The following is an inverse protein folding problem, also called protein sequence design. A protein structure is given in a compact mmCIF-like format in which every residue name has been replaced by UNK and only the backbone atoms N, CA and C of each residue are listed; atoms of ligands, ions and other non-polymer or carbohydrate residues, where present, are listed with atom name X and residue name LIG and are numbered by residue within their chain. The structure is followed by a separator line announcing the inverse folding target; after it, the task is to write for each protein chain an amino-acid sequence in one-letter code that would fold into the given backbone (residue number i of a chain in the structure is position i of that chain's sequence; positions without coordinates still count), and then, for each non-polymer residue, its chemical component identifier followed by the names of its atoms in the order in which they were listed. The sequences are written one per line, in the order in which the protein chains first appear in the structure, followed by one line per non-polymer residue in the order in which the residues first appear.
data_IF_818885381733
#
_entry.id   IF_818885381733
#
_cell.length_a   1.000
_cell.length_b   1.000
_cell.length_c   1.000
_cell.angle_alpha   90.00
_cell.angle_beta   90.00
_cell.angle_gamma   90.00
#
_symmetry.space_group_name_H-M   'P 1'
#
loop_
_entity.id
_entity.type
_entity.pdbx_description
1 polymer ?
#
# COMPACT_ATOMS: atom_id res chain seq x y z
N UNK A 1 -2.76 3.02 16.55
CA UNK A 1 -3.06 4.32 16.29
C UNK A 1 -4.95 3.57 15.83
N UNK A 2 -5.69 5.04 16.62
CA UNK A 2 -7.16 4.89 16.02
C UNK A 2 -7.47 4.11 14.83
N UNK A 3 -6.74 4.39 13.39
CA UNK A 3 -6.90 4.30 11.88
C UNK A 3 -7.01 3.06 12.04
N UNK A 4 -5.93 2.04 12.96
CA UNK A 4 -5.70 0.58 12.59
C UNK A 4 -7.25 -0.25 13.41
N UNK A 5 -7.70 0.90 14.24
CA UNK A 5 -8.78 -0.10 15.26
C UNK A 5 -10.00 -0.50 14.30
N UNK A 6 -10.18 0.57 13.31
CA UNK A 6 -11.36 0.73 12.29
C UNK A 6 -11.24 -0.29 11.44
N UNK A 7 -9.76 -0.46 10.83
CA UNK A 7 -9.77 -1.91 9.46
C UNK A 7 -9.96 -2.84 10.50
N UNK A 8 -9.19 -3.19 11.53
CA UNK A 8 -9.56 -4.33 12.24
C UNK A 8 -10.85 -4.85 12.31
N UNK A 9 -11.83 -4.01 12.80
CA UNK A 9 -13.23 -4.20 12.88
C UNK A 9 -14.20 -4.76 11.51
N UNK A 10 -13.41 -4.30 10.67
CA UNK A 10 -14.39 -4.34 9.40
C UNK A 10 -13.95 -5.54 8.71
N UNK A 11 -13.12 -6.71 9.58
CA UNK A 11 -12.67 -8.15 8.92
C UNK A 11 -12.84 -8.80 10.26
N UNK A 12 -13.66 -9.72 9.85
CA UNK A 12 -13.98 -10.73 10.74
C UNK A 12 -14.31 -12.21 10.31
N UNK A 13 -14.15 -13.49 11.57
CA UNK A 13 -13.95 -14.39 10.33
C UNK A 13 -15.50 -14.92 9.87
N UNK A 14 -16.35 -14.20 10.30
CA UNK A 14 -17.70 -14.32 9.20
C UNK A 14 -18.13 -13.55 8.06
N UNK A 15 -16.91 -12.39 7.94
CA UNK A 15 -17.42 -11.71 6.76
C UNK A 15 -16.06 -11.23 6.32
N UNK A 16 -14.92 -12.14 5.31
CA UNK A 16 -14.18 -12.23 4.54
C UNK A 16 -14.27 -11.44 3.45
N UNK A 17 -13.70 -9.86 3.20
CA UNK A 17 -14.10 -9.74 1.83
C UNK A 17 -12.79 -10.38 0.98
N UNK A 18 -13.06 -10.62 -0.21
CA UNK A 18 -12.69 -11.23 -1.40
C UNK A 18 -10.95 -9.69 -1.83
N UNK A 19 -11.16 -8.80 -1.39
CA UNK A 19 -9.80 -8.50 -1.64
C UNK A 19 -10.30 -6.96 -1.22
N UNK A 20 -9.17 -6.37 -0.33
CA UNK A 20 -8.88 -4.88 0.06
C UNK A 20 -8.63 -4.08 -0.76
N UNK A 21 -8.78 -2.60 -0.48
CA UNK A 21 -8.73 -1.50 -1.51
C UNK A 21 -8.31 -0.06 -0.42
N UNK A 22 -7.10 0.45 -0.13
CA UNK A 22 -6.84 1.16 0.89
C UNK A 22 -5.93 2.28 0.41
N UNK A 23 -6.34 3.71 0.67
CA UNK A 23 -5.70 4.91 -0.09
C UNK A 23 -5.40 5.89 1.73
N UNK A 24 -4.36 6.55 1.89
CA UNK A 24 -4.23 7.28 3.18
C UNK A 24 -2.99 7.48 3.34
N UNK A 25 -2.77 7.79 4.36
CA UNK A 25 -1.31 8.10 5.50
C UNK A 25 -0.88 6.67 5.44
N UNK A 26 0.69 6.93 5.23
CA UNK A 26 1.22 5.65 4.63
C UNK A 26 1.57 4.86 6.38
N UNK A 27 1.24 4.87 7.32
CA UNK A 27 1.04 4.71 8.93
C UNK A 27 -0.03 3.68 8.61
N UNK A 28 -1.41 4.39 8.13
CA UNK A 28 -2.74 3.62 8.20
C UNK A 28 -2.24 2.86 6.85
N UNK A 29 -1.90 2.28 6.32
CA UNK A 29 -1.20 1.62 4.54
C UNK A 29 -0.49 0.26 5.18
N UNK A 30 0.46 0.62 6.07
CA UNK A 30 1.61 -0.23 6.57
C UNK A 30 0.12 -0.84 7.64
N UNK A 31 -0.48 -0.49 8.53
CA UNK A 31 -1.84 -1.03 9.21
C UNK A 31 -2.46 -2.21 8.37
N UNK A 32 -3.46 -1.32 7.12
CA UNK A 32 -4.09 -1.98 6.49
C UNK A 32 -3.86 -3.16 5.93
N UNK A 33 -2.29 -3.36 5.43
CA UNK A 33 -1.09 -4.10 4.89
C UNK A 33 -1.19 -5.23 5.84
N UNK A 34 -0.93 -5.34 7.05
CA UNK A 34 -0.65 -6.23 7.79
C UNK A 34 -1.58 -6.72 8.47
N UNK A 35 -2.89 -6.17 8.39
CA UNK A 35 -4.32 -6.77 8.70
C UNK A 35 -4.60 -7.66 7.26
N UNK A 36 -3.82 -7.74 6.19
CA UNK A 36 -4.57 -8.29 4.92
C UNK A 36 -3.71 -9.32 5.00
N UNK A 37 -2.41 -9.19 4.96
CA UNK A 37 -1.44 -10.27 5.31
C UNK A 37 -1.81 -11.18 6.23
N UNK A 38 -2.51 -10.89 7.44
CA UNK A 38 -2.59 -11.72 8.65
C UNK A 38 -3.98 -12.28 8.38
N UNK A 39 -4.73 -12.32 7.54
CA UNK A 39 -6.01 -12.40 7.06
C UNK A 39 -5.97 -13.34 6.04
N UNK A 40 -4.62 -13.16 5.05
CA UNK A 40 -4.42 -13.89 3.72
C UNK A 40 -5.60 -13.59 2.99
N UNK A 41 -5.49 -12.26 2.79
CA UNK A 41 -6.60 -11.47 1.82
C UNK A 41 -5.76 -10.58 0.95
N UNK A 42 -6.03 -10.83 -0.40
CA UNK A 42 -5.13 -9.84 -1.63
C UNK A 42 -5.44 -7.89 -0.65
N UNK A 43 -4.75 -7.49 -0.81
CA UNK A 43 -4.35 -6.38 -0.74
C UNK A 43 -4.16 -5.06 -1.98
N UNK A 44 -4.70 -4.06 -2.19
CA UNK A 44 -4.22 -2.84 -3.34
C UNK A 44 -4.44 -1.82 -2.33
N UNK A 45 -3.28 -0.99 -2.62
CA UNK A 45 -2.93 0.35 -1.78
C UNK A 45 -2.65 1.38 -2.50
N UNK A 46 -2.99 2.23 -2.57
CA UNK A 46 -2.90 3.63 -3.40
C UNK A 46 -2.01 4.61 -2.16
N UNK A 47 -0.75 4.87 -2.83
CA UNK A 47 0.01 5.82 -2.39
C UNK A 47 0.31 6.74 -2.60
N UNK A 48 0.47 8.14 -1.82
CA UNK A 48 0.99 9.13 -1.83
C UNK A 48 2.56 9.61 -1.71
N UNK A 49 3.29 10.39 -3.00
CA UNK A 49 4.39 10.83 -3.12
C UNK A 49 4.51 12.11 -3.48
N UNK A 50 5.95 12.67 -3.13
CA UNK A 50 6.25 13.98 -3.61
C UNK A 50 5.81 13.66 -4.94
N UNK A 51 5.44 14.25 -6.08
CA UNK A 51 5.19 14.20 -7.13
C UNK A 51 5.81 15.83 -8.48
N UNK A 52 7.03 15.98 -8.95
CA UNK A 52 6.79 17.00 -9.38
C UNK A 52 6.51 17.27 -10.91
N UNK A 53 6.77 15.80 -12.02
CA UNK A 53 6.51 16.02 -13.38
C UNK A 53 5.57 15.27 -13.73
N UNK A 54 5.34 13.80 -12.79
CA UNK A 54 3.94 13.18 -13.38
C UNK A 54 4.05 12.25 -14.32
N UNK A 55 5.33 12.32 -14.81
CA UNK A 55 5.69 11.27 -16.29
C UNK A 55 6.75 10.82 -16.77
N UNK A 56 7.35 10.18 -14.97
CA UNK A 56 9.04 9.87 -15.52
C UNK A 56 10.16 10.51 -15.54
N UNK A 57 9.86 12.04 -15.36
CA UNK A 57 11.14 12.59 -15.78
C UNK A 57 12.45 12.97 -14.61
N UNK A 58 11.25 13.01 -13.95
CA UNK A 58 12.11 14.20 -12.70
C UNK A 58 12.37 12.52 -11.51
N UNK A 59 11.58 11.45 -11.59
CA UNK A 59 12.21 10.20 -10.62
C UNK A 59 11.95 10.56 -9.39
N UNK A 60 11.08 11.98 -9.22
CA UNK A 60 10.55 12.19 -7.53
C UNK A 60 9.92 11.07 -6.84
N UNK A 61 8.92 10.75 -7.33
CA UNK A 61 7.55 9.65 -7.21
C UNK A 61 8.34 8.29 -6.56
N UNK A 62 9.78 8.34 -5.84
CA UNK A 62 10.18 7.34 -6.20
C UNK A 62 9.79 6.26 -4.64
N UNK A 63 9.61 4.63 -4.81
CA UNK A 63 8.96 3.93 -3.52
C UNK A 63 9.62 2.86 -3.55
N UNK A 64 10.19 2.40 -2.25
CA UNK A 64 11.05 1.41 -2.08
C UNK A 64 10.59 0.17 -2.27
N UNK A 65 10.66 -0.63 -3.26
CA UNK A 65 10.19 -2.45 -3.21
C UNK A 65 10.42 -3.18 -1.93
N UNK A 66 10.14 -3.89 -1.21
CA UNK A 66 10.11 -4.72 -0.48
C UNK A 66 11.20 -5.90 -0.60
N UNK A 67 11.42 -6.26 -2.13
CA UNK A 67 12.67 -6.96 -2.13
C UNK A 67 13.85 -6.14 -1.68
N UNK A 68 15.19 -7.30 -1.06
CA UNK A 68 16.48 -6.73 -1.11
C UNK A 68 16.42 -6.50 -2.35
N UNK A 69 16.69 -6.00 -3.34
CA UNK A 69 17.33 -5.66 -4.30
C UNK A 69 17.75 -4.49 -4.51
N UNK A 70 17.23 -3.79 -3.47
CA UNK A 70 17.61 -2.46 -3.71
C UNK A 70 16.90 -0.92 -4.89
N UNK A 71 16.27 -1.83 -5.80
CA UNK A 71 15.24 -1.26 -6.48
C UNK A 71 14.29 -0.88 -6.27
N UNK A 72 14.01 0.94 -6.42
CA UNK A 72 12.83 1.73 -6.34
C UNK A 72 11.68 1.37 -7.77
N UNK A 73 10.16 1.60 -7.45
CA UNK A 73 9.60 1.78 -8.43
C UNK A 73 9.29 3.30 -8.62
N UNK A 74 8.86 4.14 -9.24
CA UNK A 74 7.95 5.23 -9.46
C UNK A 74 6.95 5.28 -9.78
N UNK A 75 5.96 5.96 -8.42
CA UNK A 75 4.50 6.21 -8.68
C UNK A 75 3.80 6.36 -9.71
N UNK A 76 4.30 7.32 -10.37
CA UNK A 76 3.93 8.10 -11.77
C UNK A 76 3.85 7.25 -12.84
N UNK A 77 4.63 5.97 -12.75
CA UNK A 77 4.95 5.25 -14.07
C UNK A 77 4.56 3.51 -13.51
N UNK A 78 5.12 3.28 -12.60
CA UNK A 78 4.29 1.54 -12.03
C UNK A 78 3.28 1.63 -11.26
N UNK A 79 2.71 3.14 -10.81
CA UNK A 79 1.52 2.94 -9.84
C UNK A 79 0.57 3.93 -10.33
N UNK A 80 0.00 5.19 -9.50
CA UNK A 80 -0.04 4.84 -7.91
C UNK A 80 -0.65 3.71 -7.00
N UNK A 81 -1.39 2.91 -7.46
CA UNK A 81 -1.89 1.48 -7.15
C UNK A 81 -1.04 0.26 -7.40
N UNK A 82 -0.31 -0.06 -5.90
CA UNK A 82 0.27 -1.07 -5.72
C UNK A 82 -0.06 -2.48 -5.11
N UNK A 83 0.12 -3.74 -5.05
CA UNK A 83 0.43 -5.03 -4.02
C UNK A 83 0.67 -4.47 -2.91
N UNK A 84 0.42 -4.89 -2.06
CA UNK A 84 0.52 -4.46 -0.29
C UNK A 84 1.84 -5.17 -0.26
N UNK A 85 2.19 -5.93 -0.73
CA UNK A 85 3.44 -6.82 -0.81
C UNK A 85 4.58 -6.27 -1.20
N UNK A 86 4.18 -5.28 -2.30
CA UNK A 86 5.45 -5.37 -2.87
C UNK A 86 6.15 -4.37 -2.72
N UNK A 87 5.40 -3.61 -1.94
CA UNK A 87 6.37 -2.14 -1.39
C UNK A 87 6.44 -2.15 0.33
N UNK A 88 7.42 -1.77 0.45
CA UNK A 88 7.96 -1.70 2.00
C UNK A 88 7.28 -0.74 2.92
N UNK A 89 5.35 -1.20 2.77
CA UNK A 89 4.86 -0.70 3.89
C UNK A 89 4.50 -1.48 4.93
#
# INVERSE_FOLDING_TARGET
NTLCRSARAAISKKRRPDIIYACGPLEMLKCVAGIAEKHAVPCQISIETIMACGMGACLGCAVERKDLSGNYMHACLDGPVFDAKVLNV
#
